data_IF_340524789714
#
_entry.id   IF_340524789714
#
_cell.length_a   1.000
_cell.length_b   1.000
_cell.length_c   1.000
_cell.angle_alpha   90.00
_cell.angle_beta   90.00
_cell.angle_gamma   90.00
#
_symmetry.space_group_name_H-M   'P 1'
#
loop_
_entity.id
_entity.type
_entity.pdbx_description
1 polymer ?
#
# COMPACT_ATOMS: atom_id res chain seq x y z
N UNK A 1 7.62 -22.64 -3.65
CA UNK A 1 5.95 -22.81 -3.84
C UNK A 1 5.92 -21.24 -3.08
N UNK A 2 4.83 -20.76 -3.98
CA UNK A 2 4.50 -19.41 -3.68
C UNK A 2 3.40 -19.50 -2.15
N UNK A 3 3.20 -18.36 -1.34
CA UNK A 3 2.52 -18.52 -0.19
C UNK A 3 2.44 -19.55 0.91
N UNK A 4 3.94 -19.43 1.01
CA UNK A 4 4.44 -20.56 2.18
C UNK A 4 4.80 -19.93 3.45
N UNK A 5 5.82 -18.85 2.93
CA UNK A 5 6.41 -17.61 4.26
C UNK A 5 5.80 -16.22 3.96
N UNK A 6 4.79 -15.81 4.69
CA UNK A 6 4.26 -14.85 4.37
C UNK A 6 4.89 -13.55 5.38
N UNK A 7 4.74 -12.15 4.78
CA UNK A 7 5.44 -11.40 5.70
C UNK A 7 3.93 -9.97 5.33
N UNK A 8 3.24 -9.04 6.28
CA UNK A 8 2.21 -7.69 5.82
C UNK A 8 3.47 -6.93 5.87
N UNK A 9 2.83 -5.78 4.48
CA UNK A 9 3.83 -4.61 4.99
C UNK A 9 1.91 -3.73 4.94
N UNK A 10 2.02 -3.00 6.18
CA UNK A 10 0.38 -2.06 6.68
C UNK A 10 0.82 -1.01 6.11
N UNK A 11 1.92 -0.13 6.62
CA UNK A 11 1.97 1.48 6.32
C UNK A 11 2.33 2.05 5.30
N UNK A 12 2.18 1.18 3.79
CA UNK A 12 2.30 1.47 3.01
C UNK A 12 0.62 2.24 2.41
N UNK A 13 -0.23 1.63 2.46
CA UNK A 13 -1.16 1.83 1.75
C UNK A 13 -2.55 2.18 3.08
N UNK A 14 -2.35 2.01 3.93
CA UNK A 14 -3.07 1.63 5.20
C UNK A 14 -3.60 3.16 5.60
N UNK A 15 -2.95 3.62 6.03
CA UNK A 15 -3.01 5.06 6.59
C UNK A 15 -2.56 6.09 5.64
N UNK A 16 -3.53 6.52 4.62
CA UNK A 16 -3.59 7.84 4.15
C UNK A 16 -3.52 9.46 4.29
N UNK A 17 -2.60 10.41 4.20
CA UNK A 17 -2.24 11.51 4.50
C UNK A 17 -3.83 12.23 4.87
N UNK A 18 -4.33 12.72 5.67
CA UNK A 18 -5.14 13.94 5.79
C UNK A 18 -5.23 14.93 5.42
N UNK A 19 -6.15 15.56 5.20
CA UNK A 19 -5.98 17.34 5.18
C UNK A 19 -5.70 17.94 6.00
N UNK A 20 -4.85 18.95 6.03
CA UNK A 20 -4.48 20.00 6.86
C UNK A 20 -5.27 20.80 7.87
N UNK A 21 -6.35 21.20 6.61
CA UNK A 21 -7.56 21.73 6.70
C UNK A 21 -8.55 21.43 7.09
N UNK A 22 -8.85 20.33 6.61
CA UNK A 22 -9.78 19.29 7.26
C UNK A 22 -9.82 17.73 7.60
N UNK A 23 -9.05 17.48 8.64
CA UNK A 23 -8.88 16.15 9.19
C UNK A 23 -9.96 15.41 8.76
N UNK A 24 -11.27 15.88 8.72
CA UNK A 24 -12.39 14.75 8.50
C UNK A 24 -12.08 14.22 6.78
N UNK A 25 -11.05 14.36 6.11
CA UNK A 25 -11.20 14.01 4.48
C UNK A 25 -9.31 13.26 4.48
N UNK A 26 -8.91 12.54 3.44
CA UNK A 26 -8.01 12.35 2.87
C UNK A 26 -7.34 13.62 1.86
N UNK A 27 -6.24 13.62 2.45
CA UNK A 27 -5.76 14.61 1.35
C UNK A 27 -5.20 14.19 0.13
N UNK A 28 -4.44 15.04 -1.05
CA UNK A 28 -4.11 14.53 -2.50
C UNK A 28 -2.93 15.63 -2.64
N UNK A 29 -1.82 14.61 -2.80
CA UNK A 29 -1.77 12.64 -2.71
C UNK A 29 -1.32 12.11 -1.74
N UNK A 30 -1.85 11.17 -1.27
CA UNK A 30 -2.80 10.26 -0.32
C UNK A 30 -1.41 9.37 0.37
N UNK A 31 -0.42 9.25 -0.06
CA UNK A 31 0.56 8.43 0.32
C UNK A 31 1.94 9.38 0.40
N UNK A 32 1.98 10.33 0.46
CA UNK A 32 2.90 11.31 0.02
C UNK A 32 4.46 11.33 0.82
N UNK A 33 3.76 11.03 2.38
CA UNK A 33 4.68 11.01 3.41
C UNK A 33 5.61 9.73 3.53
N UNK A 34 7.09 9.86 3.51
CA UNK A 34 8.00 8.47 4.37
C UNK A 34 6.95 7.66 4.62
N UNK A 35 6.34 7.91 5.72
CA UNK A 35 5.91 6.42 6.06
C UNK A 35 5.15 5.30 4.82
N UNK A 36 4.76 5.71 3.56
CA UNK A 36 3.92 4.76 3.08
C UNK A 36 5.29 4.47 2.06
N UNK A 37 6.97 4.49 2.23
CA UNK A 37 7.58 4.46 1.23
C UNK A 37 7.63 2.97 1.00
N UNK A 38 8.07 2.32 0.57
CA UNK A 38 8.34 0.76 0.65
C UNK A 38 9.85 0.39 -0.41
N UNK A 39 11.05 0.78 0.32
CA UNK A 39 12.19 0.38 -0.44
C UNK A 39 13.00 -1.23 -0.76
N UNK A 40 13.21 -0.61 -1.85
CA UNK A 40 13.72 -1.77 -2.38
C UNK A 40 15.05 -3.10 -1.76
N UNK A 41 15.16 -2.32 -1.13
CA UNK A 41 16.31 -2.91 0.14
C UNK A 41 15.37 -3.60 1.06
N UNK A 42 14.29 -2.71 1.74
CA UNK A 42 14.00 -3.97 2.27
C UNK A 42 12.75 -5.31 1.70
N UNK A 43 12.34 -4.92 0.67
CA UNK A 43 11.82 -6.16 -0.50
C UNK A 43 13.28 -7.32 -0.38
N UNK A 44 14.51 -6.69 -1.00
CA UNK A 44 15.47 -7.67 -0.87
C UNK A 44 15.72 -8.14 0.25
N UNK A 45 15.61 -7.87 1.62
CA UNK A 45 16.18 -8.17 2.91
C UNK A 45 15.26 -9.23 2.75
N UNK A 46 14.18 -9.11 2.73
CA UNK A 46 12.99 -9.85 2.56
C UNK A 46 12.85 -11.30 2.40
N UNK A 47 13.06 -11.17 0.87
CA UNK A 47 13.52 -12.36 0.09
C UNK A 47 14.55 -13.15 0.75
N UNK A 48 15.93 -12.32 1.09
CA UNK A 48 16.63 -13.18 1.63
C UNK A 48 16.78 -13.52 2.83
N UNK A 49 15.73 -13.06 3.77
CA UNK A 49 15.50 -14.10 4.99
C UNK A 49 14.65 -15.05 4.56
N UNK A 50 13.68 -15.36 2.95
CA UNK A 50 12.89 -16.40 3.02
C UNK A 50 11.17 -16.20 3.15
N UNK A 51 10.73 -14.97 3.31
CA UNK A 51 9.81 -14.77 3.06
C UNK A 51 9.37 -14.89 1.41
N UNK A 52 8.12 -15.77 0.91
CA UNK A 52 7.84 -15.65 -0.38
C UNK A 52 6.41 -15.20 -0.81
N UNK A 53 5.68 -14.65 0.34
CA UNK A 53 4.50 -13.81 -0.45
C UNK A 53 4.10 -12.40 0.85
N UNK A 54 3.82 -11.19 0.04
CA UNK A 54 3.49 -10.22 0.87
C UNK A 54 2.02 -9.72 1.06
N UNK A 55 1.54 -9.59 2.50
CA UNK A 55 0.15 -9.24 1.99
C UNK A 55 0.27 -7.81 2.57
N UNK A 56 -0.27 -7.17 1.25
CA UNK A 56 -0.58 -5.86 0.90
C UNK A 56 -1.46 -5.49 1.65
N UNK A 57 -2.16 -4.59 2.69
CA UNK A 57 -3.28 -4.07 3.22
C UNK A 57 -3.38 -2.69 2.58
N UNK A 58 -4.82 -2.04 2.29
CA UNK A 58 -5.55 -1.10 1.76
C UNK A 58 -6.36 -0.77 2.49
N UNK A 59 -6.14 0.57 2.74
CA UNK A 59 -7.82 1.29 3.31
C UNK A 59 -8.48 1.69 2.16
N UNK A 60 -10.19 1.45 2.43
CA UNK A 60 -10.55 1.33 1.07
C UNK A 60 -11.14 2.89 1.27
N UNK A 61 -11.04 4.05 2.69
CA UNK A 61 -11.33 5.53 2.45
C UNK A 61 -10.90 6.26 1.12
N UNK A 62 -9.81 6.63 0.88
CA UNK A 62 -9.20 6.95 0.07
C UNK A 62 -10.09 6.90 -1.51
N UNK A 63 -10.44 5.25 -1.46
CA UNK A 63 -10.89 5.38 -3.29
C UNK A 63 -12.13 5.55 -3.06
N UNK A 64 -12.62 5.25 -1.90
CA UNK A 64 -13.95 5.62 -1.46
C UNK A 64 -14.58 7.40 -2.18
N UNK A 65 -13.02 7.84 -1.62
CA UNK A 65 -13.12 9.63 -0.97
C UNK A 65 -13.06 10.25 -2.67
N UNK A 66 -12.21 9.93 -3.80
CA UNK A 66 -11.76 10.31 -4.82
C UNK A 66 -12.19 9.27 -6.18
N UNK A 67 -12.73 10.61 -6.87
CA UNK A 67 -13.30 10.43 -8.40
C UNK A 67 -12.46 11.08 -9.33
N UNK A 68 -12.36 10.71 -10.49
CA UNK A 68 -12.00 11.18 -11.92
C UNK A 68 -10.59 10.84 -11.89
N UNK A 69 -10.01 11.66 -12.06
CA UNK A 69 -8.21 11.65 -12.63
C UNK A 69 -7.63 11.19 -11.26
N UNK A 70 -7.90 11.29 -10.14
CA UNK A 70 -7.40 11.54 -8.91
C UNK A 70 -7.61 10.25 -8.34
N UNK A 71 -9.40 9.39 -8.50
CA UNK A 71 -9.35 7.83 -8.08
C UNK A 71 -8.31 6.93 -9.39
N UNK A 72 -8.22 7.32 -10.41
CA UNK A 72 -7.48 6.75 -11.70
C UNK A 72 -5.98 6.56 -11.06
N UNK A 73 -5.35 7.63 -10.71
CA UNK A 73 -4.08 8.01 -9.29
C UNK A 73 -3.93 7.22 -9.13
N UNK A 74 -4.68 7.09 -7.42
CA UNK A 74 -5.02 5.74 -6.66
C UNK A 74 -4.94 4.10 -7.14
N UNK A 75 -5.44 4.15 -8.55
CA UNK A 75 -5.27 3.07 -8.61
C UNK A 75 -4.13 2.38 -9.68
N UNK A 76 -3.42 3.38 -9.99
CA UNK A 76 -2.20 3.04 -10.40
C UNK A 76 -1.27 3.05 -9.18
N UNK A 77 -1.17 3.49 -8.36
CA UNK A 77 -0.48 4.16 -7.10
C UNK A 77 -0.46 2.61 -6.57
N UNK A 78 -1.72 2.03 -6.24
CA UNK A 78 -1.74 0.23 -5.99
C UNK A 78 -1.42 -0.73 -7.01
N UNK A 79 -1.41 -0.26 -7.74
CA UNK A 79 -0.73 -1.00 -8.86
C UNK A 79 0.68 -0.97 -9.33
N UNK A 80 1.31 -0.03 -9.19
CA UNK A 80 2.59 0.07 -9.31
C UNK A 80 3.34 -1.01 -7.87
N UNK A 81 2.59 -0.36 -6.48
CA UNK A 81 3.01 -1.12 -5.70
C UNK A 81 2.73 -2.75 -5.89
N UNK A 82 2.00 -3.38 -6.04
CA UNK A 82 1.80 -4.49 -6.43
C UNK A 82 3.20 -5.01 -7.63
N UNK A 83 3.09 -4.73 -8.37
CA UNK A 83 4.36 -4.55 -9.41
C UNK A 83 5.69 -4.70 -8.92
N UNK A 84 5.79 -3.55 -8.00
CA UNK A 84 7.42 -3.44 -7.10
C UNK A 84 7.13 -4.55 -6.73
N UNK A 85 6.74 -5.16 -5.74
CA UNK A 85 6.43 -6.46 -4.68
C UNK A 85 6.78 -7.24 -5.57
N UNK A 86 6.34 -7.60 -6.58
CA UNK A 86 6.44 -9.16 -7.98
C UNK A 86 7.82 -9.33 -8.36
N UNK A 87 8.24 -7.83 -8.80
CA UNK A 87 9.41 -7.55 -9.47
C UNK A 87 10.61 -8.25 -8.60
N UNK A 88 10.37 -8.48 -7.03
CA UNK A 88 10.95 -8.82 -6.07
C UNK A 88 10.88 -10.38 -5.68
N UNK A 89 9.70 -10.62 -6.49
CA UNK A 89 9.83 -12.20 -6.47
C UNK A 89 9.10 -12.79 -5.25
N UNK A 90 7.75 -11.99 -5.04
CA UNK A 90 6.69 -12.52 -4.03
C UNK A 90 5.49 -12.70 -4.75
N UNK A 91 4.83 -13.67 -4.41
CA UNK A 91 3.37 -13.64 -4.27
C UNK A 91 2.84 -12.36 -4.11
N UNK A 92 1.53 -12.08 -4.41
CA UNK A 92 1.07 -10.71 -2.95
C UNK A 92 -0.26 -11.08 -2.80
N UNK A 93 -0.87 -10.88 -1.86
CA UNK A 93 -2.31 -10.84 -1.29
C UNK A 93 -2.67 -9.36 -1.02
N UNK A 94 -3.68 -9.06 -2.19
CA UNK A 94 -4.11 -7.56 -1.49
C UNK A 94 -5.67 -7.71 -0.96
N UNK A 95 -5.89 -6.75 0.30
CA UNK A 95 -7.19 -6.93 0.83
C UNK A 95 -7.53 -5.78 1.25
N UNK A 96 -8.75 -5.29 1.38
CA UNK A 96 -9.15 -4.18 2.47
C UNK A 96 -9.24 -4.63 3.39
N UNK A 97 -8.08 -3.75 4.54
CA UNK A 97 -8.28 -3.66 5.81
C UNK A 97 -9.00 -2.67 6.71
N UNK A 98 -9.58 -2.69 7.73
CA UNK A 98 -10.63 -1.62 8.03
C UNK A 98 -9.95 -0.80 9.24
N UNK A 99 -9.23 0.43 8.72
CA UNK A 99 -8.72 1.28 9.34
C UNK A 99 -9.57 2.17 9.86
N UNK A 100 -9.39 3.15 10.89
CA UNK A 100 -10.11 4.51 11.35
C UNK A 100 -9.16 4.98 11.24
N UNK A 101 -9.81 6.10 10.43
CA UNK A 101 -8.89 7.63 10.28
C UNK A 101 -9.85 8.86 10.16
N UNK A 102 -11.02 8.56 9.58
CA UNK A 102 -12.38 9.11 8.82
C UNK A 102 -13.40 8.87 9.52
#
# INVERSE_FOLDING_TARGET
PAFHRGVSIHNALNWADLDPADPGRYAWPPYASEPHQVSDDLLGNLHDAGFDFIRLTVDPGPFLQFTGERRDGLDAILVERVRQIIAHGFAVIVDFHPVRQV
#
